data_IF_677208704335
#
_entry.id   IF_677208704335
#
_cell.length_a   1.000
_cell.length_b   1.000
_cell.length_c   1.000
_cell.angle_alpha   90.00
_cell.angle_beta   90.00
_cell.angle_gamma   90.00
#
_symmetry.space_group_name_H-M   'P 1'
#
loop_
_entity.id
_entity.type
_entity.pdbx_description
1 polymer ?
#
# COMPACT_ATOMS: atom_id res chain seq x y z
N UNK A 1 13.32 29.84 38.20
CA UNK A 1 13.96 28.87 38.10
C UNK A 1 14.84 28.55 36.98
N UNK A 2 15.91 28.48 36.98
CA UNK A 2 16.78 28.12 35.36
C UNK A 2 16.57 27.28 34.79
N UNK A 3 16.76 26.10 34.95
CA UNK A 3 16.04 25.04 34.24
C UNK A 3 14.81 25.97 33.12
N UNK A 4 13.66 26.59 33.62
CA UNK A 4 13.00 27.00 32.47
C UNK A 4 13.31 27.50 31.43
N UNK A 5 14.75 29.12 32.01
CA UNK A 5 15.07 29.26 31.17
C UNK A 5 15.63 28.80 29.63
N UNK A 6 15.88 27.44 29.94
CA UNK A 6 17.01 26.48 28.86
C UNK A 6 15.69 26.60 27.97
N UNK A 7 14.93 25.92 27.97
CA UNK A 7 13.53 25.80 27.35
C UNK A 7 13.17 26.97 26.17
N UNK A 8 13.50 28.28 26.32
CA UNK A 8 13.44 28.84 25.76
C UNK A 8 14.43 29.60 24.67
N UNK A 9 15.64 28.44 25.08
CA UNK A 9 16.63 28.55 23.71
C UNK A 9 16.27 27.52 22.82
N UNK A 10 15.97 27.80 21.65
CA UNK A 10 15.39 27.22 20.20
C UNK A 10 16.44 26.16 19.96
N UNK A 11 17.47 26.33 20.14
CA UNK A 11 19.09 25.56 19.73
C UNK A 11 19.03 24.19 21.09
N UNK A 12 18.15 24.17 21.42
CA UNK A 12 18.23 23.09 22.16
C UNK A 12 17.13 22.23 21.61
N UNK A 13 16.01 22.67 20.72
CA UNK A 13 14.80 21.52 20.19
C UNK A 13 15.21 20.56 19.24
N UNK A 14 16.40 20.61 18.48
CA UNK A 14 16.93 19.64 17.79
C UNK A 14 17.03 18.18 19.07
N UNK A 15 18.35 18.65 20.36
CA UNK A 15 18.39 17.82 21.27
C UNK A 15 17.64 17.05 22.09
N UNK A 16 16.29 18.02 22.09
CA UNK A 16 15.18 17.34 22.55
C UNK A 16 14.49 16.40 21.36
N UNK A 17 14.59 16.88 20.12
CA UNK A 17 13.64 15.99 19.44
C UNK A 17 14.91 14.71 19.37
N UNK A 18 16.07 14.55 19.49
CA UNK A 18 16.94 13.83 19.68
C UNK A 18 16.60 12.59 20.57
N UNK A 19 16.87 13.01 21.68
CA UNK A 19 16.48 12.65 23.13
C UNK A 19 15.12 11.66 22.82
N UNK A 20 13.65 11.88 22.32
CA UNK A 20 12.59 10.99 21.86
C UNK A 20 12.69 10.37 20.88
N UNK A 21 13.50 10.43 19.73
CA UNK A 21 13.94 9.42 19.01
C UNK A 21 14.22 8.19 19.38
N UNK A 22 15.56 8.54 20.14
CA UNK A 22 16.37 7.67 20.83
C UNK A 22 15.00 6.56 21.64
N UNK A 23 14.87 7.05 22.91
CA UNK A 23 13.65 6.67 23.41
C UNK A 23 12.29 5.63 22.52
N UNK A 24 11.92 6.24 21.69
CA UNK A 24 10.78 5.86 21.05
C UNK A 24 11.20 4.62 19.72
N UNK A 25 12.76 4.72 19.60
CA UNK A 25 13.43 3.40 18.69
C UNK A 25 13.59 2.55 19.88
N UNK A 26 13.87 2.74 20.89
CA UNK A 26 14.16 2.04 22.24
C UNK A 26 13.03 1.02 22.24
N UNK A 27 12.04 1.74 22.19
CA UNK A 27 10.40 1.03 22.71
C UNK A 27 9.85 0.30 21.17
N UNK A 28 10.28 0.88 20.39
CA UNK A 28 10.32 -0.08 19.06
C UNK A 28 11.19 -0.96 18.49
N UNK A 29 11.81 -1.21 18.93
CA UNK A 29 12.78 -2.37 19.20
C UNK A 29 12.32 -3.57 20.50
N UNK A 30 11.16 -3.08 21.25
CA UNK A 30 11.09 -3.71 22.25
C UNK A 30 9.42 -4.57 22.09
N UNK A 31 8.86 -3.70 21.13
CA UNK A 31 7.35 -3.80 20.50
C UNK A 31 7.66 -4.83 19.51
N UNK A 32 8.50 -4.09 18.62
CA UNK A 32 8.27 -4.97 17.03
C UNK A 32 8.34 -6.76 16.70
N UNK A 33 9.15 -7.81 17.82
CA UNK A 33 9.14 -8.83 17.39
C UNK A 33 7.46 -9.50 18.37
N UNK A 34 6.53 -9.23 18.76
CA UNK A 34 4.97 -8.65 18.76
C UNK A 34 4.28 -8.86 17.50
N UNK A 35 4.89 -8.31 16.19
CA UNK A 35 4.32 -8.10 15.25
C UNK A 35 3.55 -9.26 14.50
N UNK A 36 4.08 -10.59 15.06
CA UNK A 36 3.56 -12.18 14.24
C UNK A 36 3.15 -12.91 15.63
N UNK A 37 3.57 -12.49 16.63
CA UNK A 37 3.28 -13.29 17.94
C UNK A 37 1.52 -13.43 18.37
N UNK A 38 1.12 -14.57 19.08
CA UNK A 38 -0.44 -14.36 19.58
C UNK A 38 -0.23 -13.70 20.62
N UNK A 39 -0.54 -12.03 20.74
CA UNK A 39 -0.40 -11.31 21.84
C UNK A 39 -1.63 -11.10 22.33
N UNK A 40 -1.71 -10.94 24.13
CA UNK A 40 -2.89 -11.00 24.67
C UNK A 40 -3.31 -9.89 24.40
N UNK A 41 -4.69 -9.45 24.84
CA UNK A 41 -5.91 -8.69 24.01
C UNK A 41 -5.50 -7.40 25.18
N UNK A 42 -4.76 -7.77 26.31
CA UNK A 42 -4.66 -6.46 27.38
C UNK A 42 -3.42 -5.69 27.02
N UNK A 43 -2.68 -6.34 26.44
CA UNK A 43 -1.54 -5.72 26.00
C UNK A 43 -1.77 -4.94 24.27
N UNK A 44 -2.43 -5.64 23.67
CA UNK A 44 -2.93 -4.92 22.40
C UNK A 44 -3.74 -3.70 22.56
N UNK A 45 -4.65 -4.22 23.45
CA UNK A 45 -5.30 -2.29 24.23
C UNK A 45 -4.60 -1.31 24.74
N UNK A 46 -3.29 -2.05 25.63
CA UNK A 46 -2.47 -0.84 25.99
C UNK A 46 -2.05 -0.17 25.13
N UNK A 47 -1.05 -1.41 23.97
CA UNK A 47 -0.81 -0.54 22.54
C UNK A 47 -1.77 0.34 21.92
N UNK A 48 -2.67 -0.02 21.46
CA UNK A 48 -3.47 1.36 21.30
C UNK A 48 -3.94 2.23 22.06
N UNK A 49 -4.05 2.22 23.35
CA UNK A 49 -4.59 3.47 23.46
C UNK A 49 -3.01 4.17 23.95
N UNK A 50 -1.62 3.66 23.69
CA UNK A 50 -0.55 4.44 23.37
C UNK A 50 -0.35 5.33 21.91
N UNK A 51 -0.70 4.49 21.10
CA UNK A 51 -0.83 4.99 19.82
C UNK A 51 -1.43 6.08 19.60
N UNK A 52 -3.18 6.26 20.15
CA UNK A 52 -4.02 7.14 20.16
C UNK A 52 -3.95 8.30 20.55
N UNK A 53 -3.25 8.13 22.31
CA UNK A 53 -3.41 9.01 23.14
C UNK A 53 -1.95 9.91 23.28
N UNK A 54 -0.74 9.01 22.89
CA UNK A 54 0.63 9.74 23.21
C UNK A 54 1.01 11.13 22.93
N UNK A 55 0.28 11.64 21.78
CA UNK A 55 0.35 12.90 21.42
C UNK A 55 -0.49 14.03 21.87
N UNK A 56 -1.42 13.67 22.34
CA UNK A 56 -2.72 14.65 23.05
C UNK A 56 -1.99 14.83 24.14
N UNK A 57 -1.32 13.32 24.85
CA UNK A 57 -0.78 13.82 26.17
C UNK A 57 0.28 14.33 26.10
N UNK A 58 1.54 14.50 25.32
CA UNK A 58 2.93 15.18 25.15
C UNK A 58 2.17 16.61 24.62
N UNK A 59 0.96 17.42 23.96
CA UNK A 59 0.48 18.76 24.10
C UNK A 59 -0.20 18.84 25.41
N UNK A 60 -0.52 18.03 25.84
CA UNK A 60 -1.08 18.84 27.27
C UNK A 60 -0.14 19.07 28.02
N UNK A 61 0.63 18.26 28.30
CA UNK A 61 1.68 18.10 29.25
C UNK A 61 2.84 19.03 28.62
N UNK A 62 2.73 19.43 27.82
CA UNK A 62 3.84 20.76 27.42
C UNK A 62 3.29 21.95 27.38
N UNK A 63 1.70 22.17 27.02
CA UNK A 63 0.88 23.32 26.86
C UNK A 63 1.49 24.20 27.29
N UNK A 64 1.92 24.84 28.25
CA UNK A 64 3.06 26.20 28.85
C UNK A 64 4.58 26.09 28.44
N UNK A 65 5.17 25.61 27.93
CA UNK A 65 6.50 25.94 27.21
C UNK A 65 6.35 26.36 26.12
N UNK A 66 7.48 27.42 25.41
CA UNK A 66 7.73 27.51 23.85
C UNK A 66 7.16 26.47 22.78
N UNK A 67 6.61 27.10 21.62
CA UNK A 67 5.94 26.13 20.37
C UNK A 67 6.92 25.11 20.08
N UNK A 68 8.35 25.66 19.82
CA UNK A 68 9.55 25.19 19.68
C UNK A 68 9.71 23.61 20.15
N UNK A 69 9.60 23.65 21.41
CA UNK A 69 9.87 22.44 22.58
C UNK A 69 8.99 21.84 22.53
N UNK A 70 7.80 22.03 22.16
CA UNK A 70 6.62 21.81 21.92
C UNK A 70 6.12 20.36 20.48
N UNK A 71 6.64 21.35 19.04
CA UNK A 71 7.01 20.96 18.32
C UNK A 71 8.09 19.51 17.88
N UNK A 72 8.97 19.83 18.84
CA UNK A 72 10.34 19.02 19.15
C UNK A 72 9.88 17.24 19.80
N UNK A 73 8.98 17.67 20.91
CA UNK A 73 8.41 16.65 21.42
C UNK A 73 7.15 15.72 20.41
N UNK A 74 6.49 16.68 20.02
CA UNK A 74 5.42 15.67 19.05
C UNK A 74 5.48 15.43 17.90
N UNK A 75 6.82 15.91 17.10
CA UNK A 75 6.67 15.27 16.03
C UNK A 75 7.60 13.59 16.11
N UNK A 76 8.74 13.23 16.89
CA UNK A 76 8.97 12.12 17.18
C UNK A 76 7.88 10.82 17.56
N UNK A 77 7.29 11.63 18.42
CA UNK A 77 5.86 11.05 19.30
C UNK A 77 4.59 10.39 18.32
N UNK A 78 4.41 11.68 17.09
CA UNK A 78 3.71 11.47 16.10
C UNK A 78 4.00 10.57 15.19
N UNK A 79 5.24 10.13 14.95
CA UNK A 79 5.92 9.07 14.35
C UNK A 79 5.81 7.91 14.75
N UNK A 80 6.06 7.80 15.79
CA UNK A 80 6.01 6.55 17.03
C UNK A 80 4.69 5.85 17.29
N UNK A 81 4.04 6.72 17.42
CA UNK A 81 2.46 6.51 17.42
C UNK A 81 2.18 5.79 16.24
N UNK A 82 2.20 6.29 15.29
CA UNK A 82 1.69 5.92 13.61
C UNK A 82 2.38 4.59 13.59
N UNK A 83 3.64 4.33 13.79
CA UNK A 83 4.30 3.10 13.93
C UNK A 83 3.22 1.46 14.76
N UNK A 84 2.86 2.48 15.73
CA UNK A 84 2.60 1.31 16.91
C UNK A 84 0.86 0.77 16.50
N UNK A 85 0.08 2.00 15.61
CA UNK A 85 -1.01 1.87 15.33
C UNK A 85 -1.05 0.66 13.52
N UNK A 86 0.07 1.11 12.97
CA UNK A 86 0.69 0.30 11.70
C UNK A 86 0.79 -1.32 12.40
N UNK A 87 1.91 -1.35 13.60
CA UNK A 87 2.11 -2.62 13.92
C UNK A 87 0.68 -3.61 14.18
N UNK A 88 -0.33 -2.83 15.02
CA UNK A 88 -1.19 -3.55 15.29
C UNK A 88 -2.26 -3.68 14.24
N UNK A 89 -1.86 -2.89 13.35
CA UNK A 89 -3.08 -3.46 12.36
C UNK A 89 -1.96 -4.64 11.30
N UNK A 90 -0.77 -4.74 11.08
CA UNK A 90 -0.14 -5.91 10.64
C UNK A 90 -0.37 -6.60 11.48
N UNK A 91 -0.21 -7.15 12.70
CA UNK A 91 -0.89 -7.99 13.89
C UNK A 91 -2.31 -8.59 13.85
N UNK A 92 -2.83 -7.83 13.56
CA UNK A 92 -4.31 -8.06 13.32
C UNK A 92 -4.70 -8.85 12.16
N UNK A 93 -4.21 -8.23 10.74
CA UNK A 93 -4.27 -9.36 9.61
C UNK A 93 -3.38 -10.25 9.69
N UNK A 94 -2.09 -10.39 10.42
CA UNK A 94 -1.39 -11.61 10.31
C UNK A 94 -2.19 -12.74 10.85
N UNK A 95 -2.80 -13.00 12.28
CA UNK A 95 -3.42 -14.01 12.37
C UNK A 95 -4.58 -13.93 11.29
N UNK A 96 -5.30 -12.94 10.49
CA UNK A 96 -5.96 -13.39 9.59
C UNK A 96 -5.45 -14.31 8.81
N UNK A 97 -4.33 -13.87 7.72
CA UNK A 97 -3.72 -14.26 7.04
C UNK A 97 -3.47 -15.90 7.61
N UNK A 98 -2.47 -16.05 8.94
CA UNK A 98 -2.28 -17.41 9.16
C UNK A 98 -3.46 -18.23 9.37
N UNK A 99 -5.03 -17.89 9.83
CA UNK A 99 -6.11 -18.67 9.58
C UNK A 99 -6.53 -19.47 8.39
N UNK A 100 -5.99 -18.55 7.25
CA UNK A 100 -6.04 -18.95 5.65
C UNK A 100 -4.70 -19.58 5.50
N UNK A 101 -3.54 -19.40 5.44
CA UNK A 101 -2.49 -20.37 5.32
C UNK A 101 -2.21 -21.23 5.81
N UNK A 102 -2.38 -21.78 7.28
CA UNK A 102 -2.06 -22.93 7.73
C UNK A 102 -3.11 -24.04 7.23
N UNK A 103 -4.78 -23.83 6.69
CA UNK A 103 -5.28 -24.76 5.74
C UNK A 103 -4.95 -25.13 4.43
N UNK A 104 -4.06 -26.74 4.60
CA UNK A 104 -3.69 -26.99 3.49
C UNK A 104 -4.51 -27.19 2.33
N UNK A 105 -6.45 -27.17 2.28
CA UNK A 105 -6.78 -26.93 1.16
C UNK A 105 -7.17 -25.51 0.45
N UNK A 106 -7.21 -24.33 1.24
CA UNK A 106 -6.59 -23.35 1.35
C UNK A 106 -5.60 -23.10 0.28
N UNK A 107 -4.31 -23.86 0.76
CA UNK A 107 -2.97 -23.48 0.22
C UNK A 107 -3.12 -23.93 -1.49
N UNK A 108 -3.52 -25.23 -1.38
CA UNK A 108 -3.50 -25.85 -2.49
C UNK A 108 -4.44 -25.04 -3.59
N UNK A 109 -5.96 -24.52 -3.25
CA UNK A 109 -6.62 -23.96 -4.17
C UNK A 109 -6.07 -22.46 -4.51
N UNK A 110 -5.46 -21.99 -3.50
CA UNK A 110 -4.59 -20.55 -3.79
C UNK A 110 -3.65 -20.82 -4.65
N UNK A 111 -2.98 -21.94 -5.27
CA UNK A 111 -1.74 -22.35 -6.29
C UNK A 111 -2.48 -22.52 -7.35
N UNK A 112 -3.66 -23.85 -7.15
CA UNK A 112 -4.02 -24.23 -8.50
C UNK A 112 -4.84 -22.45 -9.27
N UNK A 113 -5.76 -21.75 -8.99
CA UNK A 113 -6.10 -20.92 -9.13
C UNK A 113 -5.40 -19.99 -9.24
N UNK A 114 -4.15 -19.53 -8.78
CA UNK A 114 -2.73 -18.89 -9.28
C UNK A 114 -2.25 -19.32 -10.74
N UNK A 115 -1.69 -20.30 -10.96
CA UNK A 115 -1.18 -20.86 -11.82
C UNK A 115 -2.40 -21.25 -12.90
N UNK A 116 -3.60 -21.23 -13.10
CA UNK A 116 -4.08 -21.93 -14.08
C UNK A 116 -5.05 -20.27 -14.15
N UNK A 117 -5.27 -19.46 -13.77
CA UNK A 117 -6.09 -18.06 -13.62
C UNK A 117 -5.20 -16.65 -14.03
N UNK A 118 -3.96 -16.65 -13.41
CA UNK A 118 -3.07 -15.55 -13.11
C UNK A 118 -2.39 -15.20 -14.06
N UNK A 119 -2.36 -14.01 -15.12
CA UNK A 119 -1.15 -14.00 -16.32
C UNK A 119 -0.30 -13.28 -15.36
N UNK A 120 0.81 -14.12 -15.08
CA UNK A 120 2.42 -13.60 -14.24
C UNK A 120 3.09 -12.22 -15.53
N UNK A 121 2.95 -12.77 -16.96
CA UNK A 121 3.51 -11.47 -17.59
C UNK A 121 2.60 -10.41 -17.79
N UNK A 122 1.81 -10.42 -17.66
CA UNK A 122 0.75 -9.31 -17.72
C UNK A 122 0.56 -9.10 -16.33
N UNK A 123 0.52 -9.50 -15.33
CA UNK A 123 0.54 -8.83 -13.59
C UNK A 123 2.04 -7.89 -13.55
N UNK A 124 3.14 -8.22 -14.49
CA UNK A 124 4.03 -7.53 -14.61
C UNK A 124 4.08 -6.42 -15.31
N UNK A 125 3.60 -5.68 -16.25
CA UNK A 125 2.92 -4.87 -16.57
C UNK A 125 2.80 -3.38 -15.71
N UNK A 126 2.63 -3.98 -14.46
CA UNK A 126 1.96 -3.34 -13.20
C UNK A 126 3.15 -2.67 -12.68
N UNK A 127 4.35 -3.01 -13.20
CA UNK A 127 5.86 -2.36 -11.92
C UNK A 127 6.42 -1.90 -13.42
N UNK A 128 7.69 -1.00 -13.29
CA UNK A 128 8.46 -0.47 -13.87
C UNK A 128 8.68 -1.43 -14.57
N UNK A 129 9.51 -1.34 -16.11
CA UNK A 129 9.52 -2.08 -17.15
C UNK A 129 11.01 -2.40 -17.04
N UNK A 130 11.91 -2.29 -16.42
CA UNK A 130 13.21 -2.36 -15.65
C UNK A 130 13.01 -3.76 -15.04
N UNK A 131 11.91 -3.90 -14.16
CA UNK A 131 11.88 -5.06 -13.38
C UNK A 131 10.66 -6.07 -13.92
N UNK A 132 10.63 -6.07 -14.78
CA UNK A 132 9.31 -6.99 -15.55
C UNK A 132 9.77 -8.32 -15.29
N UNK A 133 10.36 -8.48 -16.19
CA UNK A 133 10.76 -10.24 -16.30
C UNK A 133 11.85 -10.33 -14.82
N UNK A 134 12.67 -9.78 -14.09
CA UNK A 134 12.48 -10.08 -12.67
C UNK A 134 11.32 -10.82 -11.47
N UNK A 135 10.58 -9.35 -11.75
CA UNK A 135 9.17 -10.34 -10.93
C UNK A 135 8.11 -11.45 -11.48
N UNK A 136 8.66 -11.51 -12.91
CA UNK A 136 7.74 -12.71 -13.72
C UNK A 136 8.92 -14.36 -13.12
N UNK A 137 10.36 -13.86 -13.16
CA UNK A 137 10.97 -14.84 -12.14
C UNK A 137 10.77 -14.99 -11.04
N UNK A 138 10.63 -14.07 -9.94
CA UNK A 138 10.37 -13.96 -8.80
C UNK A 138 8.53 -15.01 -8.39
N UNK A 139 7.99 -14.95 -9.47
CA UNK A 139 6.30 -15.61 -9.02
C UNK A 139 6.82 -16.81 -9.68
N UNK A 140 7.17 -16.81 -10.65
CA UNK A 140 7.53 -17.81 -10.88
C UNK A 140 8.25 -19.48 -10.08
N UNK A 141 9.61 -18.84 -9.81
CA UNK A 141 9.91 -19.73 -8.50
C UNK A 141 10.05 -19.83 -7.39
N UNK A 142 9.20 -18.69 -6.82
CA UNK A 142 9.14 -18.39 -4.81
C UNK A 142 7.68 -18.99 -4.99
N UNK A 143 6.59 -18.84 -5.91
CA UNK A 143 5.48 -18.68 -5.28
C UNK A 143 5.13 -20.13 -4.53
N UNK A 144 4.87 -21.25 -5.09
CA UNK A 144 4.99 -23.23 -5.01
C UNK A 144 5.78 -23.20 -3.74
N UNK A 145 6.92 -21.78 -3.20
CA UNK A 145 7.40 -22.63 -1.69
C UNK A 145 6.91 -21.64 -0.84
N UNK A 146 6.58 -20.69 -1.25
CA UNK A 146 5.65 -19.85 -0.30
C UNK A 146 4.24 -20.55 0.37
N UNK A 147 3.33 -20.75 -0.74
CA UNK A 147 2.47 -21.84 -0.14
C UNK A 147 2.67 -22.93 0.35
N UNK A 148 3.57 -23.90 -0.83
CA UNK A 148 4.04 -25.10 -0.21
C UNK A 148 2.41 -25.91 -0.20
N UNK A 149 2.17 -26.21 -1.59
CA UNK A 149 0.90 -26.82 -1.44
C UNK A 149 1.35 -28.59 -1.79
N UNK A 150 0.45 -29.32 -1.12
CA UNK A 150 0.34 -30.39 -0.93
C UNK A 150 -0.03 -31.79 -1.95
N UNK A 151 -1.66 -31.19 -2.15
CA UNK A 151 -2.57 -32.18 -3.22
C UNK A 151 -2.53 -31.57 -4.70
N UNK A 152 -1.81 -30.11 -5.13
CA UNK A 152 -2.00 -29.90 -6.49
C UNK A 152 -1.27 -30.77 -7.32
N UNK A 153 -1.89 -31.30 -8.83
CA UNK A 153 -1.84 -32.31 -9.49
C UNK A 153 -0.61 -31.86 -10.28
N UNK A 154 0.60 -32.83 -10.26
CA UNK A 154 1.88 -32.20 -11.86
C UNK A 154 1.15 -32.53 -12.98
N UNK A 155 0.25 -33.27 -13.12
CA UNK A 155 -0.38 -33.26 -14.59
C UNK A 155 -0.88 -31.80 -15.01
N UNK A 156 -1.20 -31.31 -14.13
CA UNK A 156 -2.03 -29.79 -13.93
C UNK A 156 -0.69 -28.29 -14.11
N UNK A 157 0.55 -28.74 -13.07
CA UNK A 157 1.19 -27.70 -13.41
C UNK A 157 2.35 -28.02 -14.13
N UNK A 158 2.56 -29.17 -14.82
CA UNK A 158 3.62 -29.34 -15.93
C UNK A 158 2.91 -28.35 -17.22
N UNK A 159 1.57 -28.07 -17.25
CA UNK A 159 1.40 -27.27 -17.97
C UNK A 159 0.88 -25.93 -18.22
N UNK A 160 1.87 -25.45 -17.05
CA UNK A 160 1.70 -23.88 -16.71
C UNK A 160 3.65 -23.65 -16.89
N UNK A 161 3.92 -22.28 -16.45
CA UNK A 161 5.21 -21.80 -16.93
C UNK A 161 6.03 -22.36 -15.48
N UNK A 162 4.91 -22.26 -14.27
CA UNK A 162 5.56 -22.85 -12.76
C UNK A 162 5.98 -24.23 -13.53
N UNK A 163 5.12 -25.21 -13.71
CA UNK A 163 5.97 -26.60 -14.19
C UNK A 163 7.17 -26.88 -15.18
N UNK A 164 7.20 -26.25 -16.31
CA UNK A 164 8.23 -25.80 -16.49
C UNK A 164 9.41 -25.17 -16.13
N UNK A 165 9.37 -24.53 -15.24
CA UNK A 165 10.32 -24.03 -14.54
C UNK A 165 10.76 -25.12 -13.35
N UNK A 166 10.35 -25.52 -12.69
CA UNK A 166 9.96 -26.79 -11.82
C UNK A 166 10.81 -28.06 -12.38
N UNK A 167 10.79 -28.36 -13.74
CA UNK A 167 11.20 -29.10 -14.49
C UNK A 167 12.96 -28.37 -15.12
N UNK A 168 13.03 -27.50 -15.32
CA UNK A 168 14.15 -27.05 -15.97
C UNK A 168 15.35 -26.83 -14.04
N UNK A 169 14.54 -26.64 -13.12
CA UNK A 169 15.19 -26.66 -12.38
C UNK A 169 15.70 -27.99 -11.59
N UNK A 170 15.50 -29.17 -12.00
CA UNK A 170 15.36 -30.55 -11.76
C UNK A 170 14.90 -30.20 -10.70
N UNK A 171 13.29 -29.87 -9.82
CA UNK A 171 12.98 -29.93 -8.50
C UNK A 171 12.10 -31.05 -8.60
N UNK A 172 11.91 -31.44 -9.15
CA UNK A 172 11.13 -33.38 -9.69
C UNK A 172 11.07 -34.11 -8.30
N UNK A 173 10.15 -33.52 -7.32
CA UNK A 173 10.11 -34.55 -6.24
C UNK A 173 10.67 -33.99 -4.91
N UNK A 174 10.97 -32.94 -4.57
CA UNK A 174 11.13 -33.15 -3.27
C UNK A 174 10.18 -32.64 -3.15
N UNK A 175 8.69 -33.20 -2.98
CA UNK A 175 7.95 -33.08 -1.43
C UNK A 175 8.51 -32.83 -0.19
N UNK A 176 8.73 -31.73 0.11
CA UNK A 176 9.13 -31.75 1.49
C UNK A 176 8.98 -32.73 2.82
N UNK A 177 9.96 -32.90 2.73
CA UNK A 177 9.52 -34.09 4.09
C UNK A 177 10.39 -33.22 5.25
N UNK A 178 9.27 -32.19 5.52
CA UNK A 178 9.30 -31.14 6.95
C UNK A 178 8.60 -31.34 7.80
N UNK A 179 8.32 -31.44 9.07
CA UNK A 179 7.16 -31.43 9.95
C UNK A 179 6.47 -30.90 9.35
N UNK A 180 5.21 -30.72 10.37
CA UNK A 180 3.80 -30.10 10.12
C UNK A 180 3.96 -28.26 9.89
N UNK A 181 3.68 -28.10 8.62
CA UNK A 181 4.02 -26.62 9.07
C UNK A 181 3.46 -26.03 9.65
N UNK A 182 3.73 -25.42 11.03
CA UNK A 182 3.11 -24.52 12.16
C UNK A 182 2.92 -22.99 11.34
N UNK A 183 1.61 -22.86 11.55
CA UNK A 183 1.32 -21.08 11.36
C UNK A 183 2.66 -20.14 11.39
N UNK A 184 3.20 -20.07 12.06
CA UNK A 184 4.24 -19.65 12.20
C UNK A 184 5.70 -19.45 10.79
N UNK A 185 6.29 -20.76 10.69
CA UNK A 185 6.75 -21.57 9.59
C UNK A 185 5.98 -20.78 8.67
N UNK A 186 5.05 -20.77 7.83
CA UNK A 186 4.16 -20.48 6.82
C UNK A 186 4.62 -18.84 6.68
N UNK A 187 4.16 -17.66 8.16
CA UNK A 187 4.15 -16.67 7.88
C UNK A 187 5.48 -15.97 7.42
N UNK A 188 6.62 -16.75 8.48
CA UNK A 188 8.42 -16.67 8.45
C UNK A 188 8.55 -16.53 7.19
N UNK A 189 8.11 -17.74 5.88
CA UNK A 189 8.30 -17.77 4.83
C UNK A 189 8.05 -16.34 3.54
N UNK A 190 6.99 -15.63 4.23
CA UNK A 190 6.40 -14.64 3.33
C UNK A 190 7.49 -13.16 3.77
N UNK A 191 7.70 -13.30 5.66
CA UNK A 191 8.18 -12.10 5.38
C UNK A 191 9.72 -12.32 5.50
N UNK A 192 10.53 -13.60 5.22
CA UNK A 192 11.64 -13.74 4.12
C UNK A 192 11.60 -13.71 3.11
N UNK A 193 10.86 -13.71 2.61
CA UNK A 193 10.66 -13.55 0.90
C UNK A 193 10.64 -11.62 0.76
N UNK A 194 9.64 -10.93 1.83
CA UNK A 194 9.73 -9.69 1.66
C UNK A 194 11.13 -9.10 1.80
N UNK A 195 11.34 -9.62 2.82
CA UNK A 195 12.76 -8.89 3.55
C UNK A 195 14.46 -9.05 2.19
N UNK A 196 14.19 -10.30 1.32
CA UNK A 196 15.09 -10.52 0.68
C UNK A 196 14.50 -9.56 -0.75
N UNK A 197 13.51 -9.13 -0.80
CA UNK A 197 13.37 -8.33 -2.22
C UNK A 197 14.31 -6.98 -2.29
N UNK A 198 14.57 -6.57 -1.74
CA UNK A 198 15.64 -5.22 -1.39
C UNK A 198 16.93 -5.36 -2.12
N UNK A 199 17.45 -6.88 -2.11
CA UNK A 199 18.83 -7.69 -2.28
C UNK A 199 18.41 -8.20 -4.30
N UNK A 200 17.14 -8.88 -4.25
CA UNK A 200 16.47 -8.98 -5.54
C UNK A 200 16.35 -8.08 -6.50
N UNK A 201 16.24 -6.64 -5.72
CA UNK A 201 15.95 -5.80 -6.98
C UNK A 201 16.56 -4.19 -6.50
N UNK A 202 17.69 -4.45 -6.14
CA UNK A 202 18.90 -3.49 -5.80
C UNK A 202 18.78 -1.87 -6.59
N UNK A 203 18.16 -2.39 -7.97
CA UNK A 203 17.74 -1.04 -8.43
C UNK A 203 16.91 -0.08 -8.59
N UNK A 204 15.94 -1.09 -7.23
CA UNK A 204 14.69 -0.41 -7.19
C UNK A 204 14.89 0.42 -5.39
N UNK A 205 14.07 1.82 -5.04
CA UNK A 205 14.06 2.23 -3.50
C UNK A 205 12.85 1.38 -3.17
N UNK A 206 13.43 1.61 -1.81
CA UNK A 206 12.36 0.77 -0.61
C UNK A 206 10.83 1.20 -1.04
N UNK A 207 10.45 2.66 -0.92
CA UNK A 207 9.28 3.22 -1.80
C UNK A 207 8.82 2.40 -2.93
N UNK A 208 9.61 1.86 -3.83
CA UNK A 208 8.96 1.69 -5.60
C UNK A 208 9.18 -0.16 -4.66
N UNK A 209 9.16 -0.61 -3.62
CA UNK A 209 9.46 -1.66 -3.43
C UNK A 209 7.84 -2.12 -3.34
N UNK A 210 7.77 -1.09 -1.92
CA UNK A 210 6.24 -1.54 -1.40
C UNK A 210 5.06 -0.89 -2.39
N UNK A 211 5.52 0.03 -3.42
CA UNK A 211 4.49 0.26 -4.29
C UNK A 211 4.35 -0.93 -5.03
N UNK A 212 5.23 -1.55 -5.58
CA UNK A 212 5.45 -2.94 -6.51
C UNK A 212 5.16 -3.90 -6.07
N UNK A 213 4.86 -4.48 -4.81
CA UNK A 213 4.02 -5.21 -4.34
C UNK A 213 2.47 -5.01 -4.05
N UNK A 214 2.34 -3.81 -3.54
CA UNK A 214 0.88 -3.58 -3.84
C UNK A 214 0.41 -3.47 -5.01
N UNK A 215 0.56 -3.25 -5.96
CA UNK A 215 0.48 -3.28 -7.51
C UNK A 215 0.04 -4.40 -7.85
N UNK A 216 0.96 -5.70 -7.66
CA UNK A 216 1.30 -7.04 -8.31
C UNK A 216 0.31 -7.69 -7.44
N UNK A 217 -0.29 -7.31 -6.10
CA UNK A 217 -1.34 -7.94 -5.30
C UNK A 217 -2.69 -7.45 -5.46
N UNK A 218 -2.69 -6.03 -6.42
CA UNK A 218 -3.63 -5.67 -6.92
C UNK A 218 -4.50 -6.27 -8.37
N UNK A 219 -3.02 -6.48 -8.84
CA UNK A 219 -3.33 -6.93 -10.32
C UNK A 219 -3.90 -9.02 -10.58
N UNK A 220 -3.00 -9.67 -9.11
CA UNK A 220 -3.18 -10.32 -9.20
C UNK A 220 -4.75 -10.59 -8.58
N UNK A 221 -5.27 -9.69 -7.54
CA UNK A 221 -6.49 -9.65 -7.26
C UNK A 221 -7.84 -9.85 -8.11
N UNK A 222 -7.29 -8.63 -9.33
CA UNK A 222 -8.34 -8.14 -10.29
C UNK A 222 -7.87 -9.69 -11.39
N UNK A 223 -6.82 -10.61 -11.53
CA UNK A 223 -7.26 -11.81 -12.49
C UNK A 223 -8.09 -12.25 -12.12
N UNK A 224 -8.07 -13.20 -10.67
CA UNK A 224 -8.84 -14.11 -9.89
C UNK A 224 -10.44 -13.55 -9.98
N UNK A 225 -10.16 -12.33 -9.90
CA UNK A 225 -11.93 -11.96 -9.84
C UNK A 225 -12.10 -11.89 -11.19
N UNK A 226 -11.98 -11.93 -12.47
CA UNK A 226 -12.33 -11.60 -13.81
C UNK A 226 -12.44 -13.64 -13.90
N UNK A 227 -11.56 -14.33 -13.10
CA UNK A 227 -11.75 -15.62 -13.39
C UNK A 227 -12.54 -16.36 -12.91
N UNK A 228 -13.00 -15.73 -11.36
CA UNK A 228 -14.56 -16.22 -10.56
C UNK A 228 -12.82 -17.29 -9.72
N UNK A 229 -12.30 -16.86 -9.24
CA UNK A 229 -11.32 -18.18 -8.31
C UNK A 229 -11.67 -17.92 -7.42
N UNK A 230 -12.15 -19.30 -6.43
CA UNK A 230 -12.39 -20.10 -5.51
C UNK A 230 -11.74 -19.91 -4.47
N UNK A 231 -10.35 -19.54 -4.38
CA UNK A 231 -9.60 -19.11 -3.61
C UNK A 231 -9.69 -17.75 -3.29
N UNK A 232 -10.35 -16.56 -3.97
CA UNK A 232 -10.06 -15.48 -3.82
C UNK A 232 -10.50 -14.53 -2.45
N UNK A 233 -10.94 -15.26 -1.34
CA UNK A 233 -10.86 -14.97 0.00
C UNK A 233 -9.49 -14.99 1.06
N UNK A 234 -9.00 -16.33 0.27
CA UNK A 234 -7.72 -16.62 0.89
C UNK A 234 -6.84 -15.56 0.48
N UNK A 235 -6.65 -15.21 -1.02
CA UNK A 235 -5.34 -14.72 -1.19
C UNK A 235 -5.95 -12.77 -1.28
N UNK A 236 -7.42 -12.75 -1.31
CA UNK A 236 -7.26 -11.37 -0.66
C UNK A 236 -7.13 -11.12 1.15
N UNK A 237 -6.96 -12.00 2.37
CA UNK A 237 -6.61 -11.79 3.55
C UNK A 237 -5.10 -11.85 3.21
N UNK A 238 -4.80 -12.45 2.95
CA UNK A 238 -3.23 -12.93 2.64
C UNK A 238 -2.86 -11.64 1.93
N UNK A 239 -3.53 -11.20 0.77
CA UNK A 239 -2.66 -9.57 0.35
C UNK A 239 -3.23 -8.62 1.25
N UNK A 240 -4.31 -8.49 2.08
CA UNK A 240 -4.15 -7.44 2.90
C UNK A 240 -3.06 -7.48 4.09
N UNK A 241 -2.65 -8.47 4.60
CA UNK A 241 -1.38 -8.88 5.19
C UNK A 241 -0.10 -8.52 5.01
N UNK A 242 0.09 -8.64 3.73
CA UNK A 242 1.34 -7.82 2.55
C UNK A 242 1.57 -6.54 2.92
N UNK A 243 0.57 -6.28 2.10
CA UNK A 243 0.40 -4.55 1.98
C UNK A 243 0.79 -3.91 3.16
N UNK A 244 -0.15 -4.37 4.28
CA UNK A 244 0.41 -3.92 5.77
C UNK A 244 1.91 -4.45 6.10
N UNK A 245 2.05 -5.45 5.78
CA UNK A 245 3.32 -5.70 6.36
C UNK A 245 4.64 -4.93 6.01
N UNK A 246 4.89 -5.42 4.31
CA UNK A 246 5.51 -4.38 3.46
C UNK A 246 5.70 -3.00 3.83
N UNK A 247 4.65 -2.12 4.45
CA UNK A 247 4.77 -1.21 4.58
C UNK A 247 5.06 -0.69 5.98
N UNK A 248 4.86 -1.31 7.14
CA UNK A 248 5.62 -1.50 8.08
C UNK A 248 7.04 -1.70 8.14
N UNK A 249 7.36 -2.48 7.29
CA UNK A 249 8.97 -3.17 7.35
C UNK A 249 9.70 -1.82 6.54
N UNK A 250 9.32 -0.99 6.00
CA UNK A 250 10.14 0.22 5.31
C UNK A 250 9.84 1.20 5.89
N UNK A 251 8.25 1.09 6.45
CA UNK A 251 8.65 2.96 7.90
C UNK A 251 9.01 2.67 9.23
N UNK A 252 9.14 1.33 9.84
CA UNK A 252 9.66 1.03 10.80
C UNK A 252 11.37 0.82 10.22
N UNK A 253 11.80 0.47 9.26
CA UNK A 253 13.61 0.53 9.07
C UNK A 253 13.97 2.15 8.60
N UNK A 254 13.02 3.07 8.19
CA UNK A 254 13.02 4.17 7.57
C UNK A 254 13.67 4.87 8.87
N UNK A 255 12.55 4.72 10.57
CA UNK A 255 12.14 5.43 11.37
C UNK A 255 13.54 4.94 12.47
N UNK A 256 13.92 3.68 12.27
CA UNK A 256 15.51 3.20 12.96
C UNK A 256 16.41 4.12 12.43
N UNK A 257 16.62 4.34 11.02
CA UNK A 257 17.73 5.29 10.59
C UNK A 257 18.15 6.78 10.79
N UNK A 258 17.12 7.33 11.55
CA UNK A 258 16.94 8.66 11.42
C UNK A 258 17.93 9.27 12.35
N UNK A 259 18.53 8.55 13.19
CA UNK A 259 19.83 8.71 14.23
C UNK A 259 21.10 9.28 13.27
N UNK A 260 21.17 8.75 12.35
CA UNK A 260 22.69 7.91 12.10
C UNK A 260 23.49 9.08 10.36
N UNK A 261 22.08 10.03 10.71
CA UNK A 261 22.30 11.14 9.76
C UNK A 261 22.51 12.60 10.01
N UNK A 262 22.14 12.66 11.12
CA UNK A 262 22.23 13.96 11.61
C UNK A 262 23.31 14.31 12.27
N UNK A 263 24.08 13.15 13.05
CA UNK A 263 25.11 13.34 13.57
C UNK A 263 26.63 13.38 13.01
N UNK A 264 26.44 13.16 11.20
CA UNK A 264 27.46 13.65 10.22
C UNK A 264 27.34 15.09 10.07
N UNK A 265 26.39 15.85 10.05
CA UNK A 265 26.31 17.43 9.63
C UNK A 265 26.78 18.17 10.30
N UNK A 266 27.74 18.27 11.45
CA UNK A 266 28.03 18.69 13.02
C UNK A 266 29.22 19.12 12.90
N UNK A 267 29.96 18.76 11.59
CA UNK A 267 31.62 19.15 11.09
C UNK A 267 32.23 19.96 9.76
N UNK A 268 31.16 20.30 9.26
CA UNK A 268 31.22 21.16 8.08
C UNK A 268 31.13 22.86 8.73
N UNK A 269 32.24 23.01 9.27
CA UNK A 269 32.74 24.15 10.38
C UNK A 269 34.16 24.81 10.36
N UNK A 270 34.56 24.42 9.44
CA UNK A 270 36.03 24.94 9.63
C UNK A 270 36.65 25.63 8.71
N UNK A 271 36.72 27.51 8.84
CA UNK A 271 37.12 28.19 7.78
C UNK A 271 38.91 27.59 7.24
N UNK A 272 38.91 27.96 6.40
CA UNK A 272 40.17 28.80 5.68
C UNK A 272 40.08 29.76 4.77
N UNK A 273 40.03 31.16 5.55
CA UNK A 273 40.05 32.34 5.54
C UNK A 273 41.79 32.81 5.50
N UNK A 274 42.74 32.53 4.27
CA UNK A 274 43.68 32.79 4.13
C UNK A 274 44.32 32.39 2.72
N UNK A 275 44.54 32.71 1.76
CA UNK A 275 45.61 32.94 1.11
C UNK A 275 45.01 33.98 -0.22
N UNK A 276 45.33 35.15 -0.62
CA UNK A 276 45.72 35.81 -1.71
C UNK A 276 47.22 36.05 -2.21
N UNK A 277 47.21 35.69 -3.39
CA UNK A 277 48.57 35.88 -4.66
C UNK A 277 47.58 35.56 -5.98
N UNK A 278 47.15 36.05 -6.65
CA UNK A 278 47.58 36.45 -7.78
C UNK A 278 47.92 35.69 -8.91
N UNK A 279 47.56 35.41 -10.24
CA UNK A 279 48.08 35.64 -11.61
C UNK A 279 47.14 36.14 -12.27
N UNK A 280 47.38 36.87 -13.66
CA UNK A 280 46.87 36.81 -14.42
C UNK A 280 47.11 36.47 -15.86
N UNK A 281 46.33 36.44 -16.92
CA UNK A 281 46.13 36.30 -17.96
C UNK A 281 44.61 35.91 -18.60
N UNK A 282 43.84 36.14 -19.58
CA UNK A 282 43.91 37.28 -20.97
C UNK A 282 43.70 36.62 -22.01
N UNK A 283 42.69 37.16 -22.62
CA UNK A 283 41.68 36.88 -23.84
C UNK A 283 40.43 37.26 -23.68
N UNK A 284 40.35 38.15 -25.18
CA UNK A 284 39.26 38.16 -25.31
C UNK A 284 38.88 38.70 -26.97
N UNK A 285 38.11 37.73 -27.49
CA UNK A 285 37.44 38.14 -29.02
C UNK A 285 36.48 37.01 -29.01
N UNK A 286 35.06 37.54 -29.44
CA UNK A 286 34.37 38.32 -29.84
C UNK A 286 33.94 38.04 -31.54
N UNK A 287 32.52 38.18 -31.59
CA UNK A 287 31.83 37.73 -32.73
C UNK A 287 31.37 36.12 -32.80
N UNK A 288 30.27 36.31 -33.75
CA UNK A 288 29.08 37.43 -34.14
C UNK A 288 27.97 36.65 -33.91
N UNK A 289 26.82 37.54 -34.38
CA UNK A 289 24.85 37.57 -34.15
C UNK A 289 24.84 36.88 -35.74
N UNK A 290 23.63 36.56 -35.62
CA UNK A 290 22.73 36.81 -36.41
C UNK A 290 21.12 36.57 -36.09
N UNK A 291 20.63 37.92 -36.17
CA UNK A 291 19.33 37.92 -35.20
C UNK A 291 18.08 39.18 -36.56
N UNK A 292 17.15 37.92 -36.98
CA UNK A 292 16.18 38.59 -37.72
C UNK A 292 15.08 37.27 -37.87
N UNK A 293 13.49 37.61 -37.55
CA UNK A 293 13.21 38.99 -37.78
C UNK A 293 11.51 38.63 -36.44
N UNK A 294 11.59 39.70 -35.46
CA UNK A 294 10.46 40.29 -34.76
C UNK A 294 9.24 40.84 -35.68
N UNK A 295 8.32 41.18 -34.88
CA UNK A 295 7.14 42.01 -35.02
C UNK A 295 5.57 41.42 -35.30
N UNK A 296 4.89 40.93 -34.58
CA UNK A 296 4.43 41.98 -33.30
C UNK A 296 2.71 42.17 -33.92
N UNK A 297 2.03 43.36 -32.96
CA UNK A 297 2.14 44.07 -32.22
C UNK A 297 0.74 44.43 -31.89
N UNK A 298 0.55 44.54 -29.86
CA UNK A 298 -0.22 44.56 -29.25
C UNK A 298 -1.81 44.58 -29.76
N UNK A 299 -2.89 44.86 -28.43
CA UNK A 299 -3.11 45.37 -27.48
C UNK A 299 -4.55 45.21 -26.57
N UNK A 300 -5.16 45.64 -25.71
CA UNK A 300 -4.75 45.90 -24.69
C UNK A 300 -5.63 46.11 -23.41
N UNK A 301 -5.56 45.83 -21.94
CA UNK A 301 -6.74 46.02 -20.62
C UNK A 301 -7.59 45.14 -20.53
N UNK A 302 -7.83 45.00 -19.41
CA UNK A 302 -8.96 44.42 -18.77
C UNK A 302 -9.30 43.80 -17.62
N UNK A 303 -9.49 44.43 -16.09
CA UNK A 303 -9.14 44.19 -14.73
C UNK A 303 -10.25 43.06 -14.32
N UNK A 304 -9.56 42.22 -12.92
CA UNK A 304 -10.59 41.64 -12.06
C UNK A 304 -9.92 40.41 -11.33
N UNK A 305 -10.38 40.24 -10.18
CA UNK A 305 -9.30 39.10 -9.04
C UNK A 305 -9.12 37.95 -9.01
N UNK A 306 -8.67 36.92 -8.45
CA UNK A 306 -8.66 35.56 -8.01
C UNK A 306 -9.83 35.78 -7.08
N UNK A 307 -9.84 34.09 -6.61
CA UNK A 307 -9.38 32.89 -6.20
C UNK A 307 -10.51 31.50 -6.33
N UNK A 308 -9.42 30.49 -6.75
CA UNK A 308 -9.76 29.14 -5.85
C UNK A 308 -11.20 28.39 -6.10
N UNK A 309 -10.76 27.20 -6.35
CA UNK A 309 -11.73 25.86 -5.91
C UNK A 309 -13.41 25.75 -5.33
N UNK A 310 -13.67 24.55 -6.31
CA UNK A 310 -14.71 23.86 -6.30
C UNK A 310 -15.19 22.46 -6.53
N UNK A 311 -13.98 21.42 -5.61
CA UNK A 311 -13.74 19.94 -5.62
C UNK A 311 -14.20 19.81 -4.21
N UNK A 312 -15.28 20.11 -3.29
CA UNK A 312 -15.65 19.52 -1.92
C UNK A 312 -16.93 19.55 -1.53
N UNK A 313 -17.46 19.05 -1.97
CA UNK A 313 -19.10 18.67 -2.14
C UNK A 313 -19.28 17.20 -2.14
N UNK A 314 -19.08 16.25 -1.73
CA UNK A 314 -20.08 14.85 -1.73
C UNK A 314 -19.76 13.95 -0.66
N UNK A 315 -19.21 14.75 0.37
CA UNK A 315 -18.66 13.78 1.75
C UNK A 315 -19.68 14.20 2.67
N UNK A 316 -20.74 14.62 3.27
CA UNK A 316 -21.26 14.59 4.56
C UNK A 316 -22.81 14.60 4.20
N UNK A 317 -22.73 13.31 4.59
CA UNK A 317 -24.20 12.93 5.41
C UNK A 317 -24.27 11.06 5.45
N UNK A 318 -23.91 10.89 6.77
CA UNK A 318 -23.87 9.38 7.03
C UNK A 318 -23.33 9.33 8.58
N UNK A 319 -23.60 10.18 9.61
CA UNK A 319 -23.03 10.12 11.04
C UNK A 319 -24.63 10.95 12.21
N UNK A 320 -25.93 9.76 12.09
CA UNK A 320 -26.17 10.58 13.40
C UNK A 320 -27.08 8.75 13.69
N UNK A 321 -27.20 8.45 14.85
CA UNK A 321 -28.10 7.94 15.39
C UNK A 321 -28.43 6.50 15.51
N UNK A 322 -28.53 5.49 17.08
CA UNK A 322 -29.16 4.90 17.40
C UNK A 322 -29.14 3.56 17.15
N UNK A 323 -28.74 2.50 17.43
CA UNK A 323 -28.94 1.05 18.27
C UNK A 323 -30.63 0.86 18.20
N UNK A 324 -30.67 -0.91 18.60
CA UNK A 324 -31.70 -2.02 19.03
C UNK A 324 -32.10 -2.18 18.16
N UNK A 325 -32.66 -3.55 18.02
CA UNK A 325 -33.63 -4.72 18.10
C UNK A 325 -33.99 -5.42 16.32
N UNK A 326 -34.53 -5.82 16.37
CA UNK A 326 -35.14 -6.56 15.25
C UNK A 326 -34.36 -7.96 13.72
N UNK A 327 -34.86 -9.23 14.57
CA UNK A 327 -34.68 -10.05 13.64
C UNK A 327 -35.78 -10.26 13.18
N UNK A 328 -35.94 -10.45 12.20
CA UNK A 328 -37.33 -10.62 11.22
C UNK A 328 -37.12 -11.23 9.53
N UNK A 329 -37.40 -12.21 9.59
CA UNK A 329 -36.89 -13.63 8.57
C UNK A 329 -38.54 -13.08 7.52
N UNK A 330 -37.74 -12.62 6.17
CA UNK A 330 -38.96 -13.69 5.21
C UNK A 330 -38.43 -13.04 3.85
N UNK A 331 -37.72 -14.08 3.31
CA UNK A 331 -37.93 -14.54 1.82
C UNK A 331 -37.90 -13.70 0.74
N UNK A 332 -38.00 -14.60 -0.57
CA UNK A 332 -36.91 -14.03 -1.89
C UNK A 332 -37.96 -13.41 -2.88
N UNK A 333 -38.11 -12.43 -3.29
CA UNK A 333 -38.98 -12.30 -4.06
C UNK A 333 -38.51 -10.19 -4.24
N UNK A 334 -37.31 -10.16 -5.00
CA UNK A 334 -37.56 -9.01 -5.90
C UNK A 334 -36.43 -9.39 -6.85
N UNK A 335 -36.95 -9.00 -8.12
CA UNK A 335 -35.91 -9.55 -9.29
C UNK A 335 -35.34 -8.36 -9.90
N UNK A 336 -34.03 -8.65 -10.49
CA UNK A 336 -33.09 -7.78 -11.32
C UNK A 336 -33.91 -6.56 -11.93
N UNK A 337 -33.37 -5.39 -12.23
CA UNK A 337 -33.60 -4.36 -12.91
C UNK A 337 -32.59 -3.89 -13.46
N UNK A 338 -31.64 -4.30 -14.77
CA UNK A 338 -29.95 -4.02 -14.43
C UNK A 338 -30.35 -2.30 -15.77
N UNK A 339 -30.73 -1.22 -15.63
CA UNK A 339 -30.43 -0.26 -16.49
C UNK A 339 -29.74 0.03 -17.03
N UNK A 340 -29.62 -0.16 -18.48
CA UNK A 340 -29.09 -0.14 -19.76
C UNK A 340 -28.63 1.36 -20.55
N UNK A 341 -27.58 2.03 -20.78
CA UNK A 341 -27.64 3.63 -21.19
C UNK A 341 -28.34 3.14 -22.69
N UNK A 342 -28.83 4.42 -22.72
CA UNK A 342 -29.51 4.71 -24.29
C UNK A 342 -29.31 6.11 -24.51
N UNK A 343 -28.63 6.60 -25.62
CA UNK A 343 -28.36 7.60 -26.21
C UNK A 343 -29.64 8.37 -26.90
N UNK A 344 -29.63 9.56 -26.72
CA UNK A 344 -31.52 10.31 -27.20
C UNK A 344 -30.95 10.86 -28.09
N UNK A 345 -31.92 10.70 -29.56
CA UNK A 345 -32.44 11.50 -30.63
C UNK A 345 -33.58 11.75 -31.10
N UNK A 346 -33.94 12.72 -31.81
CA UNK A 346 -34.93 13.38 -31.45
C UNK A 346 -36.13 12.66 -32.83
N UNK A 347 -37.50 13.09 -32.50
CA UNK A 347 -38.31 13.90 -33.15
C UNK A 347 -39.53 12.41 -34.05
N UNK A 348 -40.91 13.23 -33.88
CA UNK A 348 -42.35 13.55 -34.73
C UNK A 348 -42.32 13.01 -35.79
N UNK A 349 -43.33 12.00 -36.10
CA UNK A 349 -44.77 12.36 -36.75
C UNK A 349 -45.86 11.21 -37.07
N UNK A 350 -46.96 11.35 -36.68
CA UNK A 350 -48.39 10.71 -37.32
C UNK A 350 -47.64 9.24 -38.05
N UNK A 351 -49.17 8.55 -38.32
CA UNK A 351 -50.20 9.04 -38.16
C UNK A 351 -51.06 7.74 -38.00
N UNK A 352 -52.70 7.84 -37.94
CA UNK A 352 -53.91 6.84 -37.62
C UNK A 352 -54.55 5.99 -38.68
N UNK A 353 -55.09 4.58 -38.30
CA UNK A 353 -55.57 4.18 -38.79
C UNK A 353 -55.34 3.01 -39.78
N UNK A 354 -55.60 1.57 -39.78
CA UNK A 354 -56.99 1.22 -39.26
C UNK A 354 -57.05 -0.48 -39.45
N UNK A 355 -58.27 -0.70 -38.44
CA UNK A 355 -58.94 -2.34 -38.66
C UNK A 355 -59.43 -3.17 -39.56
N UNK A 356 -60.27 -4.10 -39.75
CA UNK A 356 -60.37 -5.22 -38.61
C UNK A 356 -60.00 -6.89 -39.27
N UNK A 357 -60.95 -7.70 -38.77
CA UNK A 357 -61.10 -8.82 -38.44
C UNK A 357 -59.87 -10.03 -38.09
N UNK A 358 -60.03 -11.11 -37.78
CA UNK A 358 -60.96 -11.91 -37.43
C UNK A 358 -61.59 -12.49 -36.55
N UNK A 359 -62.81 -12.81 -36.14
CA UNK A 359 -63.52 -13.79 -34.74
C UNK A 359 -63.99 -14.53 -35.69
N UNK A 360 -63.25 -16.31 -35.55
CA UNK A 360 -64.72 -17.43 -35.23
C UNK A 360 -63.88 -18.54 -33.89
N UNK A 361 -65.20 -18.70 -33.25
CA UNK A 361 -64.86 -20.02 -32.45
C UNK A 361 -66.63 -20.78 -32.38
N UNK A 362 -65.62 -21.85 -32.59
CA UNK A 362 -66.28 -23.49 -32.06
C UNK A 362 -65.31 -24.49 -31.89
N UNK A 363 -65.44 -25.42 -30.95
CA UNK A 363 -66.25 -26.21 -30.19
C UNK A 363 -66.42 -26.58 -30.04
N UNK A 364 -66.17 -27.62 -28.68
CA UNK A 364 -65.84 -28.87 -28.73
C UNK A 364 -67.22 -29.65 -28.33
N UNK A 365 -67.23 -30.85 -28.86
CA UNK A 365 -67.83 -31.93 -27.67
C UNK A 365 -67.94 -33.13 -28.05
N UNK A 366 -67.76 -34.30 -27.76
CA UNK A 366 -67.95 -35.42 -28.28
C UNK A 366 -66.91 -36.59 -29.11
#
# INVERSE_FOLDING_TARGET
MPVQKLFADKALAPWINQCDIIMYQNMMRVVAPLTLQVVPKVVLDTLRNISDRLVKHIQNSFHGQPIHVIEAKVGPATTFASLLDKELRVNLTAHAAANMLSNPYNRDTMYEDFITMVNVRKVAESVPTRGMDDVVNLLITELRDLLDPSEVSWELERQTPFGEMAARMGRQRQASVHADPTTENVLDRWVNMLLSLTGKFPYATHAEIVWCVQKIGTAVMRDLTIAQGKSFGAWWVTKCWIDEMIAFMAEQGGFMQRETIQSGMGDMSQNPAASRRNSQQGGRYSSGSDDFLARGVNGERGAGPRPMDHARDAAMNAAAGHDDSGIGMRTPEDEFAMGKFGFTQDDVHASMESNPLHTMSQGSLS
#
